data_IF_617361568281
#
_entry.id   IF_617361568281
#
_cell.length_a   1.000
_cell.length_b   1.000
_cell.length_c   1.000
_cell.angle_alpha   90.00
_cell.angle_beta   90.00
_cell.angle_gamma   90.00
#
_symmetry.space_group_name_H-M   'P 1'
#
loop_
_entity.id
_entity.type
_entity.pdbx_description
1 polymer ?
#
# COMPACT_ATOMS: atom_id res chain seq x y z
N UNK A 1 -32.72 50.16 -57.65
CA UNK A 1 -31.68 49.20 -56.75
C UNK A 1 -32.52 47.66 -56.96
N UNK A 2 -31.68 46.73 -57.56
CA UNK A 2 -31.96 45.48 -58.26
C UNK A 2 -33.13 44.65 -57.54
N UNK A 3 -33.87 44.32 -58.40
CA UNK A 3 -34.43 43.05 -57.85
C UNK A 3 -33.18 41.85 -58.79
N UNK A 4 -32.49 40.45 -57.92
CA UNK A 4 -33.96 39.07 -58.41
C UNK A 4 -34.01 38.35 -56.97
N UNK A 5 -34.61 37.31 -57.04
CA UNK A 5 -35.30 36.65 -57.83
C UNK A 5 -36.19 35.00 -57.28
N UNK A 6 -37.32 34.79 -57.19
CA UNK A 6 -37.61 33.06 -56.90
C UNK A 6 -36.67 32.03 -57.63
N UNK A 7 -36.12 31.10 -57.11
CA UNK A 7 -36.52 29.64 -57.18
C UNK A 7 -36.59 28.75 -56.78
N UNK A 8 -37.24 27.37 -56.72
CA UNK A 8 -37.06 25.92 -55.24
C UNK A 8 -35.74 25.39 -56.29
N UNK A 9 -35.07 24.57 -55.30
CA UNK A 9 -34.22 23.72 -55.83
C UNK A 9 -34.37 23.18 -55.00
N UNK A 10 -35.36 21.44 -54.56
CA UNK A 10 -35.15 20.22 -55.02
C UNK A 10 -33.89 19.72 -55.58
N UNK A 11 -33.05 19.30 -54.20
CA UNK A 11 -32.06 18.24 -55.05
C UNK A 11 -31.54 17.71 -53.44
N UNK A 12 -31.93 16.49 -53.56
CA UNK A 12 -31.85 15.00 -53.64
C UNK A 12 -31.07 14.55 -52.31
N UNK A 13 -31.57 13.00 -52.11
CA UNK A 13 -31.20 12.63 -51.16
C UNK A 13 -28.83 12.15 -51.26
N UNK A 14 -28.66 12.36 -50.53
CA UNK A 14 -27.58 11.40 -50.27
C UNK A 14 -26.97 10.72 -48.55
N UNK A 15 -27.89 10.35 -47.69
CA UNK A 15 -27.52 10.34 -46.70
C UNK A 15 -26.45 8.75 -46.44
N UNK A 16 -25.46 9.63 -46.78
CA UNK A 16 -23.86 8.19 -46.83
C UNK A 16 -23.87 7.85 -45.23
N UNK A 17 -24.20 7.04 -44.66
CA UNK A 17 -24.47 6.46 -43.34
C UNK A 17 -22.42 5.85 -43.52
N UNK A 18 -21.59 6.99 -42.88
CA UNK A 18 -20.25 6.32 -42.53
C UNK A 18 -20.73 5.54 -41.39
N UNK A 19 -20.58 4.35 -41.53
CA UNK A 19 -20.79 3.34 -40.58
C UNK A 19 -18.92 3.17 -40.45
N UNK A 20 -18.51 4.32 -39.77
CA UNK A 20 -17.01 4.17 -39.29
C UNK A 20 -16.90 3.24 -38.53
N UNK A 21 -16.55 1.79 -38.25
CA UNK A 21 -16.34 0.97 -37.01
C UNK A 21 -14.54 1.33 -36.63
N UNK A 22 -14.38 2.28 -35.59
CA UNK A 22 -12.93 2.36 -35.23
C UNK A 22 -12.63 1.20 -34.64
N UNK A 23 -12.09 0.23 -35.41
CA UNK A 23 -11.70 -1.31 -34.41
C UNK A 23 -10.43 -0.39 -34.39
N UNK A 24 -10.57 0.59 -32.97
CA UNK A 24 -9.16 0.56 -31.85
C UNK A 24 -8.73 -0.83 -31.80
N UNK A 25 -7.48 -0.80 -32.61
CA UNK A 25 -6.14 -1.96 -32.52
C UNK A 25 -5.73 -1.74 -31.04
N UNK A 26 -6.27 -2.22 -29.93
CA UNK A 26 -5.37 -2.08 -28.63
C UNK A 26 -4.09 -3.06 -29.15
N UNK A 27 -3.41 -2.30 -29.49
CA UNK A 27 -1.85 -3.19 -29.77
C UNK A 27 -1.01 -3.25 -28.03
N UNK A 28 -1.88 -3.97 -27.25
CA UNK A 28 -1.30 -4.29 -25.48
C UNK A 28 -0.25 -5.11 -25.96
N UNK A 29 0.95 -4.47 -25.78
CA UNK A 29 1.85 -5.00 -25.76
C UNK A 29 2.23 -6.61 -24.49
N UNK A 30 1.66 -7.59 -24.73
CA UNK A 30 1.66 -8.45 -23.52
C UNK A 30 2.92 -8.69 -23.10
N UNK A 31 2.77 -7.96 -21.50
CA UNK A 31 3.67 -7.93 -21.22
C UNK A 31 4.37 -9.22 -20.61
N UNK A 32 5.68 -9.98 -21.18
CA UNK A 32 6.15 -11.31 -20.56
C UNK A 32 5.80 -11.34 -19.10
N UNK A 33 5.16 -12.24 -18.76
CA UNK A 33 5.05 -12.54 -17.66
C UNK A 33 6.67 -12.62 -17.08
N UNK A 34 7.01 -12.77 -16.05
CA UNK A 34 8.52 -12.88 -15.34
C UNK A 34 7.94 -14.12 -14.72
N UNK A 35 8.68 -15.18 -14.80
CA UNK A 35 8.54 -16.20 -14.04
C UNK A 35 8.46 -15.73 -12.16
N UNK A 36 6.98 -15.87 -11.74
CA UNK A 36 7.07 -15.80 -10.08
C UNK A 36 8.57 -15.93 -9.47
N UNK A 37 9.45 -15.51 -9.11
CA UNK A 37 10.05 -15.94 -8.38
C UNK A 37 10.09 -16.60 -6.88
N UNK A 38 10.38 -18.03 -7.64
CA UNK A 38 10.06 -19.15 -6.43
C UNK A 38 11.03 -18.59 -5.05
N UNK A 39 10.10 -18.39 -3.83
CA UNK A 39 10.84 -18.12 -2.55
C UNK A 39 10.74 -18.96 -1.83
N UNK A 40 12.06 -19.87 -1.66
CA UNK A 40 12.40 -20.83 -1.01
C UNK A 40 12.71 -20.19 0.79
N UNK A 41 12.00 -20.38 1.13
CA UNK A 41 12.13 -20.73 2.81
C UNK A 41 10.43 -20.94 3.80
N UNK A 42 11.07 -20.56 5.41
CA UNK A 42 9.50 -20.68 6.12
C UNK A 42 8.90 -19.90 4.95
N UNK A 43 7.44 -20.45 5.46
CA UNK A 43 6.60 -19.18 5.26
C UNK A 43 6.16 -18.03 6.41
N UNK A 44 5.93 -16.54 5.78
CA UNK A 44 6.30 -16.14 6.81
C UNK A 44 4.58 -15.34 6.87
N UNK A 45 4.10 -14.44 7.78
CA UNK A 45 3.28 -13.43 7.68
C UNK A 45 3.92 -12.09 8.69
N UNK A 46 3.29 -10.93 8.08
CA UNK A 46 4.21 -9.82 8.30
C UNK A 46 2.98 -8.71 9.15
N UNK A 47 3.24 -8.31 9.91
CA UNK A 47 2.66 -6.80 10.67
C UNK A 47 3.21 -5.71 10.49
N UNK A 48 2.39 -4.32 9.54
CA UNK A 48 3.35 -3.38 9.17
C UNK A 48 2.27 -2.22 10.18
N UNK A 49 2.90 -1.03 10.02
CA UNK A 49 1.86 0.01 10.75
C UNK A 49 2.25 0.83 11.71
N UNK A 50 1.23 1.24 12.34
CA UNK A 50 1.41 2.09 13.77
C UNK A 50 0.91 1.13 15.03
N UNK A 51 0.43 2.14 16.11
CA UNK A 51 0.41 1.43 17.33
C UNK A 51 -0.87 0.54 17.66
N UNK A 52 -1.72 0.72 16.56
CA UNK A 52 -2.94 -0.07 16.28
C UNK A 52 -2.45 -1.92 15.76
N UNK A 53 -1.52 -1.52 15.49
CA UNK A 53 -0.96 -3.43 15.33
C UNK A 53 0.66 -4.04 15.21
N UNK A 54 1.03 -2.68 16.36
CA UNK A 54 2.09 -3.22 17.24
C UNK A 54 1.95 -4.26 18.51
N UNK A 55 0.84 -4.16 18.63
CA UNK A 55 -0.28 -4.66 19.93
C UNK A 55 -0.12 -3.76 21.43
N UNK A 56 -0.02 -2.30 20.73
CA UNK A 56 0.15 -1.35 22.00
C UNK A 56 -1.15 -1.53 22.76
N UNK A 57 -0.84 -1.58 24.24
CA UNK A 57 -1.55 -1.93 25.18
C UNK A 57 -2.22 -3.44 24.83
N UNK A 58 -1.79 -4.64 24.13
CA UNK A 58 -2.44 -5.79 23.86
C UNK A 58 -2.04 -6.89 25.47
N UNK A 59 -1.23 -6.16 25.78
CA UNK A 59 -1.28 -7.21 27.20
C UNK A 59 -2.57 -6.45 28.54
N UNK A 60 -2.08 -6.73 29.73
CA UNK A 60 -2.73 -6.62 30.72
C UNK A 60 -2.64 -5.34 31.70
N UNK A 61 -3.72 -4.61 32.69
CA UNK A 61 -3.47 -3.79 32.84
C UNK A 61 -2.72 -3.51 34.03
N UNK A 62 -1.61 -4.36 34.21
CA UNK A 62 -0.58 -3.91 34.93
C UNK A 62 0.48 -4.86 34.70
N UNK A 63 0.98 -5.15 33.13
CA UNK A 63 1.71 -5.53 32.48
C UNK A 63 1.23 -5.64 30.85
N UNK A 64 2.51 -4.57 29.89
CA UNK A 64 2.01 -4.92 28.44
C UNK A 64 2.28 -5.81 27.65
N UNK A 65 3.35 -6.32 28.40
CA UNK A 65 4.03 -7.68 27.98
C UNK A 65 4.84 -7.06 26.60
N UNK A 66 5.74 -5.79 26.77
CA UNK A 66 6.40 -5.52 25.37
C UNK A 66 7.78 -6.23 25.16
N UNK A 67 7.84 -6.37 23.91
CA UNK A 67 9.20 -7.50 23.20
C UNK A 67 10.33 -6.47 23.52
N UNK A 68 11.55 -6.58 24.39
CA UNK A 68 12.26 -5.82 24.48
C UNK A 68 13.20 -5.90 22.83
N UNK A 69 13.78 -4.73 22.72
CA UNK A 69 13.42 -3.76 23.65
C UNK A 69 12.90 -2.07 23.51
N UNK A 70 11.59 -3.00 22.87
CA UNK A 70 10.62 -1.77 22.51
C UNK A 70 9.63 -1.11 23.26
N UNK A 71 10.67 -1.11 24.73
CA UNK A 71 9.22 0.23 25.59
C UNK A 71 10.61 0.25 26.41
N UNK A 72 11.57 1.43 25.57
CA UNK A 72 12.86 2.13 26.38
C UNK A 72 13.04 3.61 25.67
N UNK A 73 14.12 3.90 25.87
CA UNK A 73 14.67 5.00 25.70
C UNK A 73 15.42 5.38 24.24
N UNK A 74 15.40 4.19 23.44
CA UNK A 74 15.85 4.05 22.61
C UNK A 74 15.04 3.60 21.35
N UNK A 75 14.02 2.70 21.79
CA UNK A 75 12.81 2.42 21.03
C UNK A 75 11.68 2.09 21.89
N UNK A 76 10.90 2.95 20.90
CA UNK A 76 9.13 3.11 21.96
C UNK A 76 8.22 2.35 21.06
N UNK A 77 8.27 1.78 19.71
CA UNK A 77 7.95 0.49 19.50
C UNK A 77 6.31 0.38 19.51
N UNK A 78 6.58 -0.05 21.06
CA UNK A 78 5.93 -1.18 21.81
C UNK A 78 4.93 -2.05 21.13
N UNK A 79 6.20 -3.25 20.47
CA UNK A 79 5.53 -3.95 20.31
C UNK A 79 5.66 -5.31 21.18
N UNK A 80 3.99 -5.65 20.80
CA UNK A 80 4.12 -7.14 22.11
C UNK A 80 3.81 -8.28 21.46
N UNK A 81 4.04 -9.54 21.96
CA UNK A 81 3.81 -10.58 21.73
C UNK A 81 2.51 -10.76 21.82
N UNK A 82 1.34 -9.95 22.18
CA UNK A 82 -0.03 -10.47 22.30
C UNK A 82 -0.60 -9.57 20.94
N UNK A 83 0.53 -8.95 19.81
CA UNK A 83 -0.64 -8.22 19.08
C UNK A 83 -1.03 -9.26 18.30
N UNK A 84 -1.89 -9.12 17.08
CA UNK A 84 -3.01 -9.65 16.07
C UNK A 84 -2.04 -10.78 15.20
N UNK A 85 -0.99 -10.24 15.12
CA UNK A 85 0.07 -11.51 14.10
C UNK A 85 0.31 -12.11 14.33
N UNK A 86 0.64 -12.85 15.85
CA UNK A 86 0.80 -13.50 16.96
C UNK A 86 0.03 -13.99 17.61
N UNK A 87 -1.51 -14.04 17.16
CA UNK A 87 -2.84 -15.09 17.40
C UNK A 87 -3.64 -14.96 16.63
N UNK A 88 -3.05 -15.52 15.08
CA UNK A 88 -3.72 -15.67 13.94
C UNK A 88 -4.56 -17.17 13.68
N UNK A 89 -3.74 -17.95 14.48
CA UNK A 89 -4.67 -19.45 14.23
C UNK A 89 -3.78 -19.86 13.15
N UNK A 90 -3.45 -19.74 12.53
CA UNK A 90 -2.62 -19.58 10.85
C UNK A 90 -1.62 -20.51 11.48
N UNK A 91 -1.57 -22.03 11.11
CA UNK A 91 -0.48 -23.18 11.23
C UNK A 91 0.54 -23.15 10.26
N UNK A 92 2.01 -23.31 10.36
CA UNK A 92 2.94 -23.40 9.45
C UNK A 92 3.45 -22.22 8.79
N UNK A 93 3.43 -21.17 9.59
CA UNK A 93 4.00 -19.74 9.09
C UNK A 93 4.88 -19.10 10.22
N UNK A 94 5.72 -18.42 10.05
CA UNK A 94 6.61 -17.44 11.21
C UNK A 94 5.58 -16.13 10.96
N UNK A 95 5.43 -15.61 11.78
CA UNK A 95 5.34 -14.37 12.32
C UNK A 95 5.89 -13.39 12.70
N UNK A 96 6.20 -11.98 11.78
CA UNK A 96 6.70 -10.47 12.43
C UNK A 96 6.41 -9.97 12.58
N UNK A 97 6.50 -8.79 13.77
CA UNK A 97 5.83 -7.76 14.20
C UNK A 97 6.92 -6.59 13.78
N UNK A 98 6.67 -5.86 12.64
CA UNK A 98 7.84 -4.70 12.34
C UNK A 98 7.05 -3.35 12.66
N UNK A 99 5.35 -3.36 12.77
CA UNK A 99 4.65 -2.21 13.16
C UNK A 99 5.30 -1.51 14.59
N UNK A 100 5.52 0.15 14.52
CA UNK A 100 5.95 0.54 15.63
C UNK A 100 4.94 1.65 15.58
N UNK A 101 4.48 1.66 17.19
CA UNK A 101 3.45 3.02 17.57
C UNK A 101 4.53 4.24 17.09
N UNK A 102 3.53 4.98 17.07
CA UNK A 102 3.86 6.53 16.40
C UNK A 102 4.04 6.70 14.85
N UNK A 103 4.13 5.54 13.99
CA UNK A 103 4.50 5.43 13.00
C UNK A 103 3.71 6.37 12.45
N UNK A 104 4.06 6.88 10.72
CA UNK A 104 3.07 8.11 9.92
C UNK A 104 3.47 6.94 8.61
N UNK A 105 2.08 7.09 7.92
CA UNK A 105 2.39 6.81 6.53
C UNK A 105 3.22 6.70 6.05
N UNK A 106 4.33 7.63 5.89
CA UNK A 106 5.71 8.16 5.47
C UNK A 106 6.68 7.27 6.02
N UNK A 107 6.57 6.51 7.32
CA UNK A 107 7.41 5.58 7.74
C UNK A 107 7.59 4.13 7.01
N UNK A 108 6.64 3.45 6.28
CA UNK A 108 6.39 2.50 5.57
C UNK A 108 6.97 2.46 4.32
N UNK A 109 7.00 3.52 3.37
CA UNK A 109 7.29 3.14 2.14
C UNK A 109 9.26 4.13 1.98
N UNK A 110 10.24 3.44 1.40
CA UNK A 110 11.32 4.30 1.11
C UNK A 110 11.56 4.64 -0.06
N UNK A 111 10.42 4.18 -1.13
CA UNK A 111 11.12 5.28 -1.95
C UNK A 111 10.14 6.37 -2.76
N UNK A 112 11.59 6.87 -2.94
CA UNK A 112 10.73 8.52 -3.03
C UNK A 112 9.90 9.21 -3.78
N UNK A 113 9.92 8.62 -4.71
CA UNK A 113 8.05 8.55 -5.75
C UNK A 113 7.24 8.12 -5.06
N UNK A 114 7.24 8.18 -3.92
CA UNK A 114 5.57 7.89 -2.96
C UNK A 114 5.68 9.26 -1.44
N UNK A 115 7.12 9.36 -1.58
CA UNK A 115 7.36 10.69 -0.23
C UNK A 115 6.08 11.97 -0.76
N UNK A 116 5.90 12.00 -1.73
CA UNK A 116 4.56 12.96 -1.98
C UNK A 116 3.55 12.65 -1.47
N UNK A 117 2.99 11.63 -1.51
CA UNK A 117 1.81 10.95 -1.23
C UNK A 117 1.71 10.28 0.81
N UNK A 118 2.69 10.08 0.80
CA UNK A 118 3.00 9.44 2.27
C UNK A 118 3.21 10.27 2.92
N UNK A 119 3.91 11.32 2.92
CA UNK A 119 4.27 12.27 3.76
C UNK A 119 5.90 11.98 4.15
N UNK A 120 6.43 12.88 4.95
CA UNK A 120 7.67 12.73 5.87
C UNK A 120 7.72 11.30 6.92
N UNK A 121 8.56 10.74 6.54
CA UNK A 121 8.99 9.70 7.87
C UNK A 121 10.43 9.06 7.43
N UNK A 122 11.10 9.22 8.51
CA UNK A 122 12.96 8.72 8.32
C UNK A 122 13.01 6.61 8.96
N UNK A 123 11.67 6.13 9.25
CA UNK A 123 11.59 5.24 10.57
C UNK A 123 12.21 5.92 11.57
N UNK A 124 11.13 4.52 12.70
CA UNK A 124 11.20 5.13 13.61
C UNK A 124 12.33 5.05 14.72
N UNK A 125 12.84 5.80 15.61
CA UNK A 125 13.58 5.18 16.41
C UNK A 125 15.13 4.99 16.07
N UNK A 126 15.47 5.33 14.74
CA UNK A 126 16.83 4.62 14.22
C UNK A 126 16.58 3.89 13.50
N UNK A 127 15.23 2.83 13.53
CA UNK A 127 14.72 2.05 12.36
C UNK A 127 14.88 2.08 10.81
N UNK A 128 15.21 0.73 10.35
CA UNK A 128 14.81 0.81 9.06
C UNK A 128 13.18 1.39 8.70
N UNK A 129 12.90 1.80 7.47
CA UNK A 129 11.33 2.16 7.51
C UNK A 129 10.96 0.82 6.78
N UNK A 130 9.50 0.39 7.35
CA UNK A 130 9.07 -0.94 7.13
C UNK A 130 8.97 -1.56 5.92
N UNK A 131 9.27 -0.68 4.44
CA UNK A 131 9.44 -1.46 3.60
C UNK A 131 10.56 -2.57 3.45
N UNK A 132 11.69 -1.87 4.09
CA UNK A 132 13.31 -1.87 4.10
C UNK A 132 13.17 -3.43 4.53
N UNK A 133 13.05 -3.22 6.15
CA UNK A 133 12.18 -4.55 7.01
C UNK A 133 12.01 -5.36 6.22
N UNK A 134 10.73 -5.38 5.63
CA UNK A 134 10.20 -6.35 4.90
C UNK A 134 10.65 -6.65 3.68
N UNK A 135 11.55 -6.37 3.18
CA UNK A 135 12.20 -6.54 2.15
C UNK A 135 13.33 -7.78 3.03
N UNK A 136 13.61 -7.42 3.81
CA UNK A 136 14.74 -8.04 5.11
C UNK A 136 14.61 -9.53 5.06
N UNK A 137 13.10 -9.41 5.57
CA UNK A 137 12.10 -10.84 6.14
C UNK A 137 12.30 -11.41 4.62
N UNK A 138 11.93 -10.84 3.77
CA UNK A 138 11.69 -11.65 2.36
C UNK A 138 12.86 -12.28 1.50
N UNK A 139 13.73 -11.74 1.84
CA UNK A 139 15.02 -12.31 1.55
C UNK A 139 15.33 -13.46 2.05
N UNK A 140 14.75 -14.07 3.43
CA UNK A 140 14.77 -15.39 4.31
C UNK A 140 13.72 -15.93 4.35
N UNK A 141 12.90 -15.33 3.92
CA UNK A 141 11.24 -16.24 3.79
C UNK A 141 10.65 -16.14 2.92
N UNK A 142 9.37 -16.70 2.79
CA UNK A 142 7.88 -17.21 1.69
C UNK A 142 7.04 -16.20 2.58
N UNK A 143 7.37 -14.84 2.30
CA UNK A 143 5.88 -14.13 3.01
C UNK A 143 5.07 -14.21 2.01
N UNK A 144 3.59 -14.59 3.22
CA UNK A 144 2.18 -15.16 2.15
C UNK A 144 1.24 -13.87 2.53
N UNK A 145 1.52 -13.62 3.55
CA UNK A 145 0.94 -12.07 4.21
C UNK A 145 1.62 -10.99 4.91
N UNK A 146 0.63 -9.88 4.39
CA UNK A 146 1.18 -8.65 5.32
C UNK A 146 -0.43 -7.97 5.39
N UNK A 147 0.04 -7.85 6.48
CA UNK A 147 -1.12 -6.75 6.99
C UNK A 147 -0.47 -5.57 7.55
N UNK A 148 -1.54 -4.79 7.36
CA UNK A 148 -0.85 -3.07 7.52
C UNK A 148 -2.14 -2.26 8.17
N UNK A 149 -2.09 -1.46 9.13
CA UNK A 149 -2.66 -0.71 9.77
C UNK A 149 -1.65 0.63 9.87
N UNK A 150 -2.39 1.71 9.33
CA UNK A 150 -1.76 2.97 9.40
C UNK A 150 -2.71 3.89 9.08
N UNK A 151 -2.17 5.22 9.65
CA UNK A 151 -2.43 6.78 9.24
C UNK A 151 -3.36 7.29 10.89
N UNK A 152 -3.42 6.43 11.95
CA UNK A 152 -3.70 7.13 13.08
C UNK A 152 -2.83 8.18 13.60
N UNK A 153 -1.19 8.00 13.05
CA UNK A 153 -0.47 9.05 13.60
C UNK A 153 -0.49 10.25 12.19
N UNK A 154 -1.15 10.33 10.82
CA UNK A 154 -0.83 11.25 10.02
C UNK A 154 -1.34 12.44 10.75
N UNK A 155 -0.63 13.65 9.93
CA UNK A 155 -1.20 14.94 9.99
C UNK A 155 -1.75 15.12 9.13
N UNK A 156 -3.34 14.76 9.49
CA UNK A 156 -4.36 15.47 8.51
C UNK A 156 -4.92 16.75 9.00
N UNK A 157 -4.16 17.63 7.87
CA UNK A 157 -5.15 19.08 7.94
C UNK A 157 -6.61 19.31 7.64
N UNK A 158 -7.18 18.63 8.10
CA UNK A 158 -8.93 18.46 7.92
C UNK A 158 -9.58 19.74 7.78
N UNK A 159 -8.84 20.76 7.99
CA UNK A 159 -9.22 22.59 8.16
C UNK A 159 -9.58 22.54 6.60
N UNK A 160 -8.25 22.65 5.63
CA UNK A 160 -8.35 23.53 4.58
C UNK A 160 -7.68 24.65 4.46
#
# INVERSE_FOLDING_TARGET
MNRPGRRPLTALLAAATLTGTVVSAWSGTAQAVTPAVTHSGPSAIVAMGDSAISGEGAGTDTSDDYIAPTDGPTDWCHRSAQSEIFDTGLSGVTPFDIACSGAQTGDIASIPQYAAVTGSGGGDYGEAKQDQQLAAIAKANNVKLVVLTIGANDDFDFTG
#
